data_IF_930852228220
#
_entry.id   IF_930852228220
#
_cell.length_a   1.000
_cell.length_b   1.000
_cell.length_c   1.000
_cell.angle_alpha   90.00
_cell.angle_beta   90.00
_cell.angle_gamma   90.00
#
_symmetry.space_group_name_H-M   'P 1'
#
loop_
_entity.id
_entity.type
_entity.pdbx_description
1 polymer ?
#
# COMPACT_ATOMS: atom_id res chain seq x y z
N UNK A 1 -55.72 -63.80 -15.32
CA UNK A 1 -55.67 -63.25 -13.78
C UNK A 1 -54.57 -62.65 -13.70
N UNK A 2 -54.48 -61.47 -13.86
CA UNK A 2 -53.11 -60.54 -14.08
C UNK A 2 -53.01 -60.28 -13.13
N UNK A 3 -51.57 -60.26 -12.52
CA UNK A 3 -50.87 -59.69 -11.59
C UNK A 3 -49.93 -58.86 -11.59
N UNK A 4 -50.20 -57.44 -11.95
CA UNK A 4 -48.91 -56.38 -12.11
C UNK A 4 -48.55 -56.72 -10.80
N UNK A 5 -47.21 -56.26 -10.52
CA UNK A 5 -46.59 -55.49 -9.91
C UNK A 5 -45.71 -54.68 -10.06
N UNK A 6 -46.16 -53.32 -9.27
CA UNK A 6 -45.76 -51.89 -9.56
C UNK A 6 -44.28 -52.17 -9.15
N UNK A 7 -42.95 -51.72 -9.46
CA UNK A 7 -42.10 -51.85 -8.38
C UNK A 7 -41.55 -49.94 -8.79
N UNK A 8 -41.94 -49.35 -8.08
CA UNK A 8 -42.05 -47.87 -8.32
C UNK A 8 -40.32 -47.31 -7.09
N UNK A 9 -38.88 -47.77 -7.52
CA UNK A 9 -38.20 -47.66 -7.13
C UNK A 9 -37.88 -45.90 -7.44
N UNK A 10 -38.25 -44.90 -6.56
CA UNK A 10 -37.46 -43.76 -6.65
C UNK A 10 -35.54 -43.92 -6.03
N UNK A 11 -35.34 -43.14 -7.55
CA UNK A 11 -33.51 -43.04 -7.41
C UNK A 11 -33.93 -41.61 -6.66
N UNK A 12 -33.66 -41.31 -5.58
CA UNK A 12 -33.62 -39.76 -4.75
C UNK A 12 -31.76 -39.41 -5.31
N UNK A 13 -31.53 -38.68 -5.74
CA UNK A 13 -30.20 -38.58 -6.41
C UNK A 13 -29.55 -36.93 -6.16
N UNK A 14 -28.98 -37.69 -4.30
CA UNK A 14 -28.42 -36.63 -3.89
C UNK A 14 -27.12 -35.79 -5.01
N UNK A 15 -27.33 -34.84 -4.79
CA UNK A 15 -26.84 -33.88 -6.17
C UNK A 15 -26.27 -32.71 -4.70
N UNK A 16 -25.51 -33.80 -4.09
CA UNK A 16 -25.09 -32.09 -3.12
C UNK A 16 -23.46 -32.41 -3.00
N UNK A 17 -22.47 -32.87 -4.13
CA UNK A 17 -21.06 -33.06 -4.49
C UNK A 17 -20.45 -31.72 -5.18
N UNK A 18 -21.33 -30.95 -6.10
CA UNK A 18 -20.34 -30.36 -7.33
C UNK A 18 -20.31 -28.70 -7.22
N UNK A 19 -21.14 -28.45 -5.84
CA UNK A 19 -20.56 -27.17 -5.30
C UNK A 19 -19.28 -26.55 -4.54
N UNK A 20 -19.08 -27.63 -3.70
CA UNK A 20 -17.61 -27.71 -3.44
C UNK A 20 -16.18 -27.19 -4.40
N UNK A 21 -16.41 -28.33 -5.24
CA UNK A 21 -15.01 -28.47 -5.76
C UNK A 21 -15.03 -27.33 -6.50
N UNK A 22 -16.03 -26.61 -7.13
CA UNK A 22 -15.83 -25.53 -7.90
C UNK A 22 -15.18 -23.61 -7.41
N UNK A 23 -15.44 -23.81 -5.90
CA UNK A 23 -15.10 -22.89 -5.16
C UNK A 23 -13.53 -22.96 -4.65
N UNK A 24 -13.03 -24.41 -4.59
CA UNK A 24 -12.06 -24.45 -4.09
C UNK A 24 -11.19 -24.56 -5.24
N UNK A 25 -11.54 -24.69 -7.04
CA UNK A 25 -10.98 -24.47 -7.58
C UNK A 25 -10.83 -23.03 -8.21
N UNK A 26 -11.54 -22.15 -7.62
CA UNK A 26 -11.55 -21.01 -8.19
C UNK A 26 -10.35 -20.02 -7.07
N UNK A 27 -10.35 -20.60 -5.79
CA UNK A 27 -9.81 -20.01 -4.72
C UNK A 27 -8.29 -20.40 -5.30
N UNK A 28 -7.90 -22.13 -6.10
CA UNK A 28 -6.45 -22.30 -6.45
C UNK A 28 -6.41 -21.37 -7.78
N UNK A 29 -7.44 -21.13 -8.27
CA UNK A 29 -6.97 -20.40 -9.96
C UNK A 29 -6.13 -19.09 -9.52
N UNK A 30 -7.23 -18.21 -7.88
CA UNK A 30 -7.11 -17.12 -8.12
C UNK A 30 -5.47 -17.00 -6.77
N UNK A 31 -5.17 -17.72 -6.55
CA UNK A 31 -3.99 -18.35 -5.42
C UNK A 31 -2.59 -18.19 -6.39
N UNK A 32 -2.82 -19.13 -7.31
CA UNK A 32 -2.03 -19.21 -8.28
C UNK A 32 -1.95 -17.90 -9.69
N UNK A 33 -2.83 -17.32 -10.10
CA UNK A 33 -2.81 -16.03 -10.52
C UNK A 33 -2.21 -14.85 -9.21
N UNK A 34 -1.69 -14.55 -8.27
CA UNK A 34 -1.56 -13.92 -7.33
C UNK A 34 0.03 -14.52 -7.33
N UNK A 35 0.10 -15.76 -7.07
CA UNK A 35 1.75 -16.00 -6.85
C UNK A 35 2.41 -15.92 -8.34
N UNK A 36 1.90 -15.68 -9.38
CA UNK A 36 2.43 -15.48 -11.03
C UNK A 36 2.58 -14.00 -10.85
N UNK A 37 1.51 -13.59 -10.53
CA UNK A 37 1.81 -11.82 -10.20
C UNK A 37 3.14 -11.00 -9.23
N UNK A 38 3.16 -11.78 -8.21
CA UNK A 38 4.00 -11.76 -7.50
C UNK A 38 5.59 -12.11 -7.62
N UNK A 39 5.39 -12.82 -8.54
CA UNK A 39 6.56 -13.61 -8.74
C UNK A 39 7.58 -12.68 -10.57
N UNK A 40 6.64 -11.94 -11.25
CA UNK A 40 6.82 -10.90 -12.49
C UNK A 40 6.42 -9.71 -12.17
N UNK A 41 6.00 -9.73 -10.84
CA UNK A 41 5.76 -7.82 -10.92
C UNK A 41 6.21 -7.77 -9.43
N UNK A 42 6.99 -7.90 -8.76
CA UNK A 42 7.37 -7.67 -7.47
C UNK A 42 6.94 -6.39 -6.67
N UNK A 43 7.34 -5.10 -7.48
CA UNK A 43 6.05 -3.88 -7.50
C UNK A 43 4.89 -4.15 -6.41
N UNK A 44 4.21 -5.08 -7.15
CA UNK A 44 2.93 -5.32 -6.41
C UNK A 44 2.69 -6.04 -4.95
N UNK A 45 3.86 -6.23 -4.55
CA UNK A 45 4.01 -6.76 -3.27
C UNK A 45 3.58 -5.78 -2.17
N UNK A 46 2.27 -5.73 -1.37
CA UNK A 46 2.22 -5.02 -0.14
C UNK A 46 2.69 -5.52 0.96
N UNK A 47 3.73 -4.40 1.65
CA UNK A 47 4.45 -4.50 2.89
C UNK A 47 3.46 -4.28 4.07
N UNK A 48 4.05 -5.03 5.37
CA UNK A 48 3.11 -4.44 6.78
C UNK A 48 3.17 -3.28 7.13
N UNK A 49 2.67 -2.33 7.38
CA UNK A 49 3.24 -1.40 8.14
C UNK A 49 4.17 -1.36 8.92
N UNK A 50 4.80 -1.99 9.77
CA UNK A 50 5.99 -2.40 10.88
C UNK A 50 6.67 -2.73 9.96
N UNK A 51 6.75 -3.50 8.66
CA UNK A 51 7.73 -3.10 7.89
C UNK A 51 8.21 -2.43 7.39
N UNK A 52 7.38 -1.74 6.82
CA UNK A 52 7.74 -0.23 6.14
C UNK A 52 8.25 0.86 6.75
N UNK A 53 8.00 0.58 8.23
CA UNK A 53 8.66 1.55 9.14
C UNK A 53 9.94 1.28 9.63
N UNK A 54 10.09 -0.38 9.35
CA UNK A 54 11.35 -0.71 9.85
C UNK A 54 12.29 -0.25 8.52
N UNK A 55 11.78 -0.65 7.43
CA UNK A 55 12.87 -0.59 6.19
C UNK A 55 12.53 1.25 5.51
N UNK A 56 12.06 1.83 5.93
CA UNK A 56 12.05 3.66 5.85
C UNK A 56 12.89 4.39 7.43
N UNK A 57 14.01 2.95 8.27
CA UNK A 57 14.87 3.79 8.98
C UNK A 57 16.21 4.06 8.11
N UNK A 58 16.68 5.08 8.44
CA UNK A 58 17.96 5.31 7.48
C UNK A 58 18.79 5.11 8.42
N UNK A 59 20.26 4.56 7.87
CA UNK A 59 21.44 4.49 8.77
C UNK A 59 22.34 5.24 8.23
N UNK A 60 23.07 6.40 8.85
CA UNK A 60 23.88 7.54 8.37
C UNK A 60 25.09 7.40 9.45
N UNK A 61 26.17 7.56 8.86
CA UNK A 61 27.31 8.02 9.29
C UNK A 61 27.90 9.13 10.13
N UNK A 62 29.10 9.03 10.75
CA UNK A 62 29.28 10.37 11.15
C UNK A 62 29.51 11.50 10.12
N UNK A 63 29.94 11.34 9.64
CA UNK A 63 29.86 12.64 8.11
C UNK A 63 27.80 13.00 7.64
N UNK A 64 27.30 12.49 8.08
CA UNK A 64 25.73 11.96 8.03
C UNK A 64 25.72 12.11 6.48
N UNK A 65 26.31 11.03 5.65
CA UNK A 65 25.86 10.36 4.53
C UNK A 65 25.37 9.32 4.63
N UNK A 66 24.11 8.81 3.95
CA UNK A 66 23.74 7.75 3.92
C UNK A 66 24.53 6.70 3.66
N UNK A 67 24.28 5.67 4.60
CA UNK A 67 25.48 4.11 4.12
C UNK A 67 24.26 3.03 4.36
N UNK A 68 23.02 3.31 3.49
CA UNK A 68 22.38 1.84 3.91
C UNK A 68 22.32 1.10 2.78
N UNK A 69 21.73 -0.27 2.68
CA UNK A 69 22.05 -0.92 1.26
C UNK A 69 20.54 -0.63 1.13
N UNK A 70 19.68 -0.44 1.59
CA UNK A 70 17.85 -0.63 1.52
C UNK A 70 17.63 0.91 0.46
N UNK A 71 18.93 1.88 0.84
CA UNK A 71 18.37 3.36 0.22
C UNK A 71 18.89 3.27 -0.57
N UNK A 72 19.52 3.58 -1.71
CA UNK A 72 19.86 3.76 -3.03
C UNK A 72 19.76 4.89 -3.80
N UNK A 73 18.00 5.39 -3.96
CA UNK A 73 17.77 6.54 -4.32
C UNK A 73 18.62 7.88 -3.69
N UNK A 74 18.67 8.83 -4.57
CA UNK A 74 19.43 10.38 -4.44
C UNK A 74 17.95 10.71 -2.86
N UNK A 75 18.56 11.15 -1.47
CA UNK A 75 18.13 11.63 -0.78
C UNK A 75 17.27 13.05 -1.10
N UNK A 76 16.82 13.51 -2.12
CA UNK A 76 15.91 14.54 -2.40
C UNK A 76 14.65 14.73 -2.83
N UNK A 77 13.56 15.16 -2.42
CA UNK A 77 12.03 15.32 -2.53
C UNK A 77 12.47 15.81 -4.00
N UNK A 78 11.72 14.94 -5.08
CA UNK A 78 11.66 15.45 -6.58
C UNK A 78 10.27 16.01 -6.36
N UNK A 79 9.81 17.18 -7.55
CA UNK A 79 8.89 18.20 -7.74
C UNK A 79 7.60 17.15 -7.71
N UNK A 80 7.53 15.67 -8.39
CA UNK A 80 6.03 15.16 -8.56
C UNK A 80 6.16 14.42 -6.88
N UNK A 81 6.76 14.15 -5.86
CA UNK A 81 6.35 13.97 -4.94
C UNK A 81 6.09 15.04 -4.22
N UNK A 82 6.91 15.84 -3.92
CA UNK A 82 6.50 17.19 -3.48
C UNK A 82 4.81 17.75 -3.87
N UNK A 83 4.59 17.74 -4.86
CA UNK A 83 3.16 18.06 -5.30
C UNK A 83 2.00 17.05 -4.82
N UNK A 84 2.34 15.75 -4.85
CA UNK A 84 0.99 14.58 -4.03
C UNK A 84 1.60 14.87 -2.92
N UNK A 85 2.36 15.18 -2.27
CA UNK A 85 2.31 15.03 -0.55
C UNK A 85 1.64 16.15 -0.51
N UNK A 86 1.93 17.70 -1.13
CA UNK A 86 1.08 18.86 -0.45
C UNK A 86 -0.51 18.60 -1.52
N UNK A 87 -0.52 17.77 -2.67
CA UNK A 87 -1.70 17.82 -2.23
C UNK A 87 -2.62 16.39 -1.46
N UNK A 88 -2.28 15.93 -0.56
CA UNK A 88 -2.64 14.61 -0.05
C UNK A 88 -2.83 15.35 1.56
N UNK A 89 -2.01 16.58 1.61
CA UNK A 89 -1.95 16.74 2.80
C UNK A 89 -3.10 17.98 3.09
N UNK A 90 -3.32 18.65 1.87
CA UNK A 90 -4.02 19.70 1.52
C UNK A 90 -5.57 19.18 1.81
N UNK A 91 -5.81 17.67 0.92
CA UNK A 91 -7.26 17.52 1.20
C UNK A 91 -7.30 16.61 2.50
N UNK A 92 -6.17 16.37 3.28
CA UNK A 92 -6.68 15.94 4.93
C UNK A 92 -6.83 17.43 5.46
N UNK A 93 -6.20 17.99 5.51
CA UNK A 93 -6.77 19.39 6.20
C UNK A 93 -7.81 19.99 5.99
N UNK A 94 -8.33 19.63 5.08
CA UNK A 94 -9.43 20.78 4.29
C UNK A 94 -10.82 19.50 4.79
N UNK A 95 -10.21 18.17 4.73
CA UNK A 95 -11.31 17.04 5.98
C UNK A 95 -11.65 17.35 7.41
N UNK A 96 -10.74 18.48 7.91
CA UNK A 96 -11.30 18.86 9.11
C UNK A 96 -9.75 18.04 9.94
N UNK A 97 -8.69 17.25 9.32
CA UNK A 97 -7.69 17.11 10.18
C UNK A 97 -6.66 17.93 10.83
N UNK A 98 -6.68 18.15 12.22
CA UNK A 98 -5.27 19.25 13.47
C UNK A 98 -4.14 19.20 12.20
N UNK A 99 -4.13 19.73 12.12
CA UNK A 99 -2.18 20.94 11.62
C UNK A 99 -1.15 20.18 12.55
N UNK A 100 -0.05 19.90 12.35
CA UNK A 100 1.32 19.15 12.83
C UNK A 100 1.72 20.72 13.08
N UNK A 101 1.93 21.58 12.61
CA UNK A 101 2.45 23.24 13.39
C UNK A 101 1.27 23.90 13.95
N UNK A 102 1.77 24.89 15.00
CA UNK A 102 1.18 25.81 15.38
C UNK A 102 0.97 26.77 13.93
N UNK A 103 -0.77 27.48 13.78
CA UNK A 103 -0.79 28.15 12.29
C UNK A 103 -1.50 29.16 13.36
N UNK A 104 -0.99 30.76 13.15
CA UNK A 104 -1.86 31.61 12.76
C UNK A 104 -2.32 32.11 12.51
N UNK A 105 -4.03 32.65 13.20
CA UNK A 105 -5.18 32.84 13.19
C UNK A 105 -5.54 33.28 11.63
N UNK A 106 -4.44 33.34 11.06
CA UNK A 106 -4.83 34.22 9.14
C UNK A 106 -4.74 33.81 8.42
N UNK A 107 -4.40 32.47 8.70
CA UNK A 107 -4.29 31.24 7.71
C UNK A 107 -5.41 30.62 7.85
N UNK A 108 -6.18 30.34 6.82
CA UNK A 108 -7.44 29.59 6.57
C UNK A 108 -7.50 28.34 5.13
N UNK A 109 -6.33 28.89 4.57
CA UNK A 109 -5.92 27.80 3.00
C UNK A 109 -5.38 26.79 3.49
N UNK A 110 -5.35 25.70 3.54
CA UNK A 110 -5.20 24.47 3.55
C UNK A 110 -4.06 24.16 2.90
N UNK A 111 -3.51 24.53 1.64
CA UNK A 111 -2.61 24.55 0.90
C UNK A 111 -1.32 25.07 1.59
N UNK A 112 -1.83 26.09 2.20
CA UNK A 112 -0.73 27.25 2.85
C UNK A 112 -0.37 26.60 3.96
N UNK A 113 -1.03 25.86 5.26
CA UNK A 113 -0.58 25.38 5.88
C UNK A 113 -0.03 24.21 5.36
N UNK A 114 -0.71 22.91 4.74
CA UNK A 114 0.87 21.83 4.08
C UNK A 114 2.09 22.17 3.50
N UNK A 115 2.23 23.35 3.11
CA UNK A 115 3.32 24.25 2.79
C UNK A 115 4.24 24.70 3.66
N UNK A 116 3.78 24.74 4.47
CA UNK A 116 4.40 25.19 6.52
C UNK A 116 4.09 24.02 6.79
N UNK A 117 3.70 23.16 7.28
CA UNK A 117 4.09 21.84 7.55
C UNK A 117 5.45 20.92 6.84
N UNK A 118 5.56 21.50 5.36
CA UNK A 118 6.52 20.38 4.49
C UNK A 118 7.69 21.14 4.71
N UNK A 119 7.88 22.43 5.16
CA UNK A 119 8.99 23.39 5.42
C UNK A 119 9.52 22.72 6.95
N UNK A 120 8.96 22.84 7.74
CA UNK A 120 8.91 22.32 9.28
C UNK A 120 9.60 20.92 9.15
N UNK A 121 9.21 20.27 8.01
CA UNK A 121 9.70 18.63 7.89
C UNK A 121 8.49 17.72 9.19
N UNK A 122 7.45 17.94 9.05
CA UNK A 122 6.60 17.66 10.41
C UNK A 122 5.70 17.00 9.81
N UNK A 123 5.25 16.48 8.73
CA UNK A 123 4.28 15.97 7.70
C UNK A 123 4.63 14.51 7.82
N UNK A 124 4.08 13.43 8.74
CA UNK A 124 4.66 11.75 9.08
C UNK A 124 4.14 10.92 7.55
N UNK A 125 4.43 11.33 6.69
CA UNK A 125 4.62 10.86 5.36
C UNK A 125 5.44 9.83 5.59
N UNK A 126 5.34 8.80 4.62
CA UNK A 126 6.48 7.70 4.13
C UNK A 126 6.13 7.68 2.22
N UNK A 127 7.41 7.49 1.82
CA UNK A 127 7.23 7.70 -0.01
C UNK A 127 7.62 6.48 -0.02
N UNK A 128 6.94 5.66 -0.86
CA UNK A 128 7.32 4.85 -1.49
C UNK A 128 7.82 4.63 -3.34
N UNK A 129 9.16 4.85 -3.34
CA UNK A 129 10.03 4.86 -4.49
C UNK A 129 10.03 3.29 -4.99
N UNK A 130 9.44 2.92 -6.54
CA UNK A 130 9.80 1.71 -6.85
C UNK A 130 11.21 1.69 -7.44
N UNK A 131 11.98 0.85 -7.31
CA UNK A 131 13.03 0.75 -8.20
C UNK A 131 12.89 -0.28 -9.43
N UNK A 132 13.73 -0.02 -10.01
CA UNK A 132 14.11 -0.66 -11.82
C UNK A 132 14.29 -1.77 -11.61
N UNK A 133 14.97 -2.23 -10.51
CA UNK A 133 15.25 -3.96 -10.18
C UNK A 133 14.23 -4.36 -9.63
N UNK A 134 13.25 -4.12 -9.32
CA UNK A 134 11.46 -4.78 -9.29
C UNK A 134 11.97 -4.90 -7.67
N UNK A 135 12.49 -4.10 -6.85
CA UNK A 135 12.07 -3.50 -5.52
C UNK A 135 11.00 -2.07 -5.31
N UNK A 136 11.28 -1.91 -4.08
CA UNK A 136 10.56 -0.34 -3.10
C UNK A 136 11.55 -0.21 -2.52
N UNK A 137 11.81 1.18 -2.10
CA UNK A 137 12.43 1.43 -1.19
C UNK A 137 11.32 2.59 -0.49
N UNK A 138 11.56 2.72 0.73
CA UNK A 138 10.65 3.35 1.64
C UNK A 138 11.78 4.44 2.43
N UNK A 139 11.09 6.01 2.54
CA UNK A 139 11.67 7.20 3.00
C UNK A 139 10.74 7.47 3.74
N UNK A 140 11.13 8.26 5.02
CA UNK A 140 10.24 9.19 5.81
C UNK A 140 10.55 10.56 4.92
N UNK A 141 9.55 11.30 5.04
CA UNK A 141 10.04 12.76 4.41
C UNK A 141 10.80 13.97 5.42
N UNK A 142 10.40 13.63 6.71
CA UNK A 142 11.95 13.95 6.97
C UNK A 142 13.09 14.29 6.81
N UNK A 143 13.54 12.91 6.06
CA UNK A 143 14.50 12.45 5.95
C UNK A 143 15.07 13.10 4.99
N UNK A 144 14.40 13.67 3.39
CA UNK A 144 14.58 13.94 2.25
C UNK A 144 14.76 15.30 2.18
N UNK A 145 15.55 16.05 1.75
CA UNK A 145 16.26 17.31 1.34
C UNK A 145 14.75 18.02 0.21
N UNK A 146 14.59 19.09 0.65
CA UNK A 146 13.27 19.95 -0.16
C UNK A 146 14.23 20.90 -0.77
N UNK A 147 14.20 20.86 -2.14
CA UNK A 147 14.90 21.92 -2.86
C UNK A 147 13.74 23.48 -3.31
#
# INVERSE_FOLDING_TARGET
ENITTDINESYDSESESDDYDENEFKKLDNELKQDYLLQYHQESKIHNFDEIISMAKIIRNDKNVIIDELHKTIPILTKYEKTRILGERTKQINNGSKPFIEIENDIIDGYLVASKELEAKKIPFIIRRPLPSGGSEYWHLKDLEVI
#
